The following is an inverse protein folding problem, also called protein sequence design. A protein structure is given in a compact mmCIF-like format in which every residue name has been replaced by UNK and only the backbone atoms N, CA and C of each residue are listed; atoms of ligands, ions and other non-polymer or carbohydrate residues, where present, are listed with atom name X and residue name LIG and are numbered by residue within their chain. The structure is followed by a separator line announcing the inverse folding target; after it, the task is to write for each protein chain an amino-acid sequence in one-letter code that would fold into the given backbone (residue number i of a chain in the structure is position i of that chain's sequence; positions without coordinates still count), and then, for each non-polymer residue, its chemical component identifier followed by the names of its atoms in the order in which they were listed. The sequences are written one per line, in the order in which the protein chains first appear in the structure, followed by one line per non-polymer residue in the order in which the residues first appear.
data_IF_235962105928
#
_entry.id   IF_235962105928
#
_cell.length_a   1.000
_cell.length_b   1.000
_cell.length_c   1.000
_cell.angle_alpha   90.00
_cell.angle_beta   90.00
_cell.angle_gamma   90.00
#
_symmetry.space_group_name_H-M   'P 1'
#
loop_
_entity.id
_entity.type
_entity.pdbx_description
1 polymer ?
#
# COMPACT_ATOMS: atom_id res chain seq x y z
N UNK A 1 35.13 -31.85 -42.41
CA UNK A 1 36.46 -31.59 -41.60
C UNK A 1 36.64 -29.88 -41.76
N UNK A 2 35.96 -29.14 -40.69
CA UNK A 2 36.68 -27.88 -40.02
C UNK A 2 36.34 -27.07 -39.35
N UNK A 3 36.80 -27.19 -37.80
CA UNK A 3 36.36 -26.72 -36.71
C UNK A 3 36.49 -25.37 -36.45
N UNK A 4 35.20 -24.06 -36.50
CA UNK A 4 35.33 -22.91 -36.18
C UNK A 4 35.56 -22.84 -34.86
N UNK A 5 36.62 -21.87 -34.32
CA UNK A 5 37.45 -21.70 -33.03
C UNK A 5 36.46 -20.06 -32.72
N UNK A 6 35.48 -20.63 -31.77
CA UNK A 6 34.56 -19.23 -30.84
C UNK A 6 36.03 -18.69 -30.24
N UNK A 7 36.25 -17.24 -30.46
CA UNK A 7 36.98 -16.10 -29.71
C UNK A 7 36.05 -15.47 -28.88
N UNK A 8 36.36 -15.78 -27.38
CA UNK A 8 35.78 -15.04 -26.01
C UNK A 8 36.14 -13.70 -26.66
N UNK A 9 35.37 -12.96 -27.13
CA UNK A 9 35.42 -11.34 -26.95
C UNK A 9 34.78 -10.81 -25.12
N UNK A 10 36.08 -9.92 -25.04
CA UNK A 10 35.08 -9.78 -23.49
C UNK A 10 33.87 -8.76 -23.44
N UNK A 11 33.36 -8.62 -22.30
CA UNK A 11 31.97 -8.47 -21.86
C UNK A 11 32.04 -6.91 -21.79
N UNK A 12 31.87 -6.08 -22.66
CA UNK A 12 31.22 -4.72 -22.37
C UNK A 12 30.53 -4.57 -21.57
N UNK A 13 30.61 -3.39 -20.48
CA UNK A 13 30.03 -3.00 -19.57
C UNK A 13 29.17 -2.59 -19.73
N UNK A 14 27.87 -2.96 -19.46
CA UNK A 14 26.46 -2.39 -19.92
C UNK A 14 26.16 -1.66 -18.98
N UNK A 15 25.43 -0.23 -19.74
CA UNK A 15 25.64 0.63 -19.04
C UNK A 15 24.75 1.14 -18.05
N UNK A 16 25.40 1.51 -16.82
CA UNK A 16 24.62 2.17 -15.80
C UNK A 16 23.62 3.52 -16.23
N UNK A 17 22.87 3.21 -16.47
CA UNK A 17 22.04 4.50 -16.67
C UNK A 17 21.80 5.25 -15.10
N UNK A 18 22.85 6.72 -15.27
CA UNK A 18 22.19 7.50 -14.50
C UNK A 18 21.47 8.72 -15.09
N UNK A 19 20.71 8.30 -14.59
CA UNK A 19 19.53 9.84 -14.15
C UNK A 19 20.47 10.76 -13.96
N UNK A 20 21.24 11.27 -14.46
CA UNK A 20 21.71 12.50 -14.18
C UNK A 20 20.71 13.70 -14.26
N UNK A 21 19.62 14.16 -13.70
CA UNK A 21 19.26 15.31 -13.41
C UNK A 21 20.26 16.21 -13.20
N UNK A 22 20.83 16.68 -14.65
CA UNK A 22 21.80 18.04 -14.93
C UNK A 22 21.53 19.13 -13.49
N UNK A 23 22.00 19.25 -12.36
CA UNK A 23 22.37 20.46 -11.71
C UNK A 23 22.70 21.28 -12.59
N UNK A 24 21.70 22.62 -13.16
CA UNK A 24 22.05 23.64 -13.52
C UNK A 24 23.57 24.48 -13.08
N UNK A 25 24.10 24.88 -13.03
CA UNK A 25 25.54 25.12 -12.63
C UNK A 25 25.28 26.95 -13.19
N UNK A 26 24.42 26.99 -11.97
CA UNK A 26 24.24 28.53 -11.47
C UNK A 26 25.01 28.68 -10.18
N UNK A 27 25.58 29.89 -9.54
CA UNK A 27 25.72 29.93 -8.41
C UNK A 27 24.69 30.54 -7.70
N UNK A 28 23.70 30.07 -7.50
CA UNK A 28 22.61 30.67 -7.15
C UNK A 28 22.59 29.94 -5.45
N UNK A 29 21.11 30.32 -4.93
CA UNK A 29 21.10 29.95 -3.38
C UNK A 29 20.99 27.89 -3.29
N UNK A 30 21.31 27.48 -2.60
CA UNK A 30 21.03 26.11 -2.75
C UNK A 30 19.56 25.93 -2.39
N UNK A 31 18.94 25.11 -3.17
CA UNK A 31 17.25 25.19 -3.14
C UNK A 31 16.92 23.86 -1.98
N UNK A 32 16.74 24.35 -0.67
CA UNK A 32 16.76 23.17 0.43
C UNK A 32 15.37 22.38 0.15
N UNK A 33 14.26 23.12 -0.25
CA UNK A 33 13.25 22.08 -0.61
C UNK A 33 13.26 21.00 -1.65
N UNK A 34 14.66 20.44 -2.04
CA UNK A 34 14.69 19.09 -2.69
C UNK A 34 15.97 18.51 -2.22
N UNK A 35 15.71 17.30 -2.91
CA UNK A 35 16.74 16.23 -2.19
C UNK A 35 18.37 16.96 -3.08
N UNK A 36 18.70 16.74 -1.88
CA UNK A 36 20.74 17.02 -2.29
C UNK A 36 21.79 16.31 -1.80
N UNK A 37 22.52 15.61 -2.85
CA UNK A 37 24.04 15.25 -2.27
C UNK A 37 25.05 16.06 -2.67
N UNK A 38 25.86 15.92 -1.40
CA UNK A 38 26.96 16.86 -2.01
C UNK A 38 28.29 15.67 -1.09
N UNK A 39 28.93 15.88 -2.22
CA UNK A 39 30.78 15.38 -1.51
C UNK A 39 31.45 15.88 -0.72
N UNK A 40 31.68 15.61 0.27
CA UNK A 40 32.38 16.99 1.08
C UNK A 40 34.38 16.60 0.55
N UNK A 41 35.06 17.38 0.58
CA UNK A 41 36.31 17.79 0.82
C UNK A 41 36.86 16.19 1.11
N UNK A 42 36.75 15.77 2.25
CA UNK A 42 37.04 14.12 2.88
C UNK A 42 36.64 13.29 2.17
N UNK A 43 36.06 13.17 0.85
CA UNK A 43 35.13 11.90 0.67
C UNK A 43 34.09 11.54 0.57
N UNK A 44 33.50 11.85 2.39
CA UNK A 44 32.37 12.06 2.96
C UNK A 44 31.07 12.56 2.01
N UNK A 45 30.01 11.47 1.96
CA UNK A 45 28.82 11.96 1.46
C UNK A 45 27.54 12.55 1.88
N UNK A 46 27.05 13.69 1.93
CA UNK A 46 26.24 13.73 2.72
C UNK A 46 24.95 13.77 1.86
N UNK A 47 23.80 13.67 2.31
CA UNK A 47 22.58 13.36 1.89
C UNK A 47 21.30 14.31 2.75
N UNK A 48 20.90 15.43 1.97
CA UNK A 48 19.50 16.12 2.35
C UNK A 48 18.43 15.11 2.10
N UNK A 49 17.16 15.15 2.57
CA UNK A 49 16.20 14.59 1.94
C UNK A 49 14.93 15.42 3.29
N UNK A 50 14.45 16.28 2.54
CA UNK A 50 13.68 17.01 3.37
C UNK A 50 12.57 16.36 3.02
N UNK A 51 11.42 16.49 3.94
CA UNK A 51 9.77 15.83 3.98
C UNK A 51 8.70 16.67 2.86
N UNK A 52 8.87 15.67 1.67
CA UNK A 52 7.69 16.44 0.78
C UNK A 52 6.43 16.20 1.61
N UNK A 53 6.05 18.17 1.54
CA UNK A 53 4.62 17.80 1.80
C UNK A 53 3.17 17.43 0.60
N UNK A 54 2.07 17.25 1.00
CA UNK A 54 1.11 16.38 0.05
C UNK A 54 0.77 18.23 -0.79
N UNK A 55 0.72 18.56 -2.32
CA UNK A 55 0.10 19.78 -2.16
C UNK A 55 -1.24 19.68 -2.76
N UNK A 56 -1.99 21.22 -2.17
CA UNK A 56 -3.65 20.91 -2.24
C UNK A 56 -3.92 20.43 -2.84
N UNK A 57 -3.90 21.11 -4.11
CA UNK A 57 -4.27 21.23 -5.39
C UNK A 57 -4.69 19.35 -6.10
N UNK A 58 -3.60 18.86 -5.40
CA UNK A 58 -3.66 17.28 -5.22
C UNK A 58 -4.69 16.60 -4.69
N UNK A 59 -5.59 17.07 -3.59
CA UNK A 59 -6.53 16.34 -2.84
C UNK A 59 -7.84 16.28 -3.45
N UNK A 60 -8.67 16.14 -2.87
CA UNK A 60 -10.40 16.58 -3.48
C UNK A 60 -11.21 16.19 -2.45
N UNK A 61 -12.19 16.88 -2.21
CA UNK A 61 -12.94 18.00 -1.60
C UNK A 61 -13.56 16.68 -0.68
N UNK A 62 -13.95 16.67 0.22
CA UNK A 62 -15.14 15.52 1.05
C UNK A 62 -16.59 15.71 0.58
N UNK A 63 -17.06 14.85 0.20
CA UNK A 63 -18.31 15.17 0.02
C UNK A 63 -19.35 15.52 0.78
N UNK A 64 -20.30 15.97 0.60
CA UNK A 64 -21.36 16.29 1.85
C UNK A 64 -22.38 15.18 2.35
N UNK A 65 -22.07 14.44 1.25
CA UNK A 65 -23.14 12.99 1.93
C UNK A 65 -22.63 11.85 2.12
N UNK A 66 -21.27 12.26 2.67
CA UNK A 66 -20.44 11.14 3.41
C UNK A 66 -20.26 11.79 5.00
N UNK A 67 -20.41 13.22 4.47
CA UNK A 67 -20.83 13.86 6.09
C UNK A 67 -22.28 13.57 6.86
N UNK A 68 -22.84 13.48 5.05
CA UNK A 68 -24.66 13.37 6.19
C UNK A 68 -25.06 12.05 6.54
N UNK A 69 -24.44 10.89 5.96
CA UNK A 69 -24.42 9.50 6.76
C UNK A 69 -24.29 9.22 8.25
N UNK A 70 -23.28 9.95 8.75
CA UNK A 70 -22.76 10.33 10.25
C UNK A 70 -24.29 11.03 10.50
N UNK A 71 -24.55 11.68 10.66
CA UNK A 71 -25.43 12.58 11.39
C UNK A 71 -26.97 12.03 10.98
N UNK A 72 -27.53 11.63 10.30
CA UNK A 72 -28.64 10.98 9.84
C UNK A 72 -28.89 9.41 10.78
N UNK A 73 -28.04 8.83 11.82
CA UNK A 73 -27.74 7.76 12.53
C UNK A 73 -28.65 8.24 13.85
N UNK A 74 -28.55 9.58 14.19
CA UNK A 74 -28.65 10.09 15.50
C UNK A 74 -30.75 10.12 15.46
N UNK A 75 -31.57 10.58 14.41
CA UNK A 75 -32.57 11.30 14.25
C UNK A 75 -33.73 10.25 13.96
N UNK A 76 -33.57 8.79 13.57
CA UNK A 76 -34.70 7.80 13.30
C UNK A 76 -35.42 6.99 14.67
N UNK A 77 -35.80 7.15 15.50
CA UNK A 77 -36.25 6.05 16.42
C UNK A 77 -37.57 5.61 15.64
N UNK A 78 -38.07 6.13 14.66
CA UNK A 78 -39.63 5.14 14.22
C UNK A 78 -38.81 4.39 12.83
N UNK A 79 -37.89 4.21 12.22
CA UNK A 79 -37.10 3.06 11.89
C UNK A 79 -36.94 2.11 12.18
N UNK A 80 -36.58 2.08 13.83
CA UNK A 80 -35.29 1.24 14.51
C UNK A 80 -35.96 -0.53 14.87
N UNK A 81 -37.41 -0.45 14.68
CA UNK A 81 -38.31 -1.63 15.17
C UNK A 81 -38.32 -2.73 13.69
N UNK A 82 -38.57 -1.94 12.26
CA UNK A 82 -39.12 -2.68 11.06
C UNK A 82 -37.31 -3.15 10.96
N UNK A 83 -36.20 -2.19 10.69
CA UNK A 83 -34.83 -2.51 10.70
C UNK A 83 -34.66 -3.32 11.58
N UNK A 84 -35.06 -3.22 12.90
CA UNK A 84 -35.07 -3.78 14.24
C UNK A 84 -34.45 -5.48 14.06
N UNK A 85 -35.63 -6.25 13.20
CA UNK A 85 -36.08 -7.57 13.25
C UNK A 85 -35.50 -7.92 12.18
N UNK A 86 -34.94 -7.02 10.59
CA UNK A 86 -34.17 -7.67 10.05
C UNK A 86 -33.08 -7.77 10.48
N UNK A 87 -31.91 -6.58 11.03
CA UNK A 87 -30.82 -6.38 11.14
C UNK A 87 -30.28 -7.27 12.62
N UNK A 88 -31.59 -7.47 13.25
CA UNK A 88 -31.55 -8.13 14.90
C UNK A 88 -30.85 -10.42 13.54
N UNK A 89 -32.01 -10.51 12.83
CA UNK A 89 -31.86 -11.66 12.35
C UNK A 89 -30.33 -11.48 11.45
N UNK A 90 -30.13 -10.90 11.14
CA UNK A 90 -28.22 -10.56 10.07
C UNK A 90 -27.48 -10.23 11.02
N UNK A 91 -28.10 -10.09 12.42
CA UNK A 91 -27.04 -10.15 13.28
C UNK A 91 -26.43 -11.47 13.92
N UNK A 92 -27.25 -11.93 14.09
CA UNK A 92 -26.95 -13.56 15.22
C UNK A 92 -26.56 -14.89 13.71
N UNK A 93 -27.13 -14.69 12.69
CA UNK A 93 -26.48 -15.45 11.78
C UNK A 93 -25.41 -15.06 10.84
N UNK A 94 -25.13 -13.44 10.46
CA UNK A 94 -24.49 -12.80 9.72
C UNK A 94 -24.55 -13.05 8.25
N UNK A 95 -24.20 -12.12 7.44
CA UNK A 95 -24.28 -12.25 6.24
C UNK A 95 -23.84 -13.11 5.41
N UNK A 96 -24.14 -13.71 4.64
CA UNK A 96 -24.11 -14.57 3.74
C UNK A 96 -22.97 -14.99 2.63
N UNK A 97 -22.74 -16.23 3.09
CA UNK A 97 -21.13 -15.98 1.93
C UNK A 97 -21.11 -15.45 0.63
N UNK A 98 -21.96 -15.24 -0.01
CA UNK A 98 -22.20 -14.61 -1.53
C UNK A 98 -22.17 -12.97 -1.24
N UNK A 99 -22.56 -12.59 -0.18
CA UNK A 99 -22.14 -11.24 0.34
C UNK A 99 -20.80 -10.96 0.75
N UNK A 100 -20.73 -11.34 1.24
CA UNK A 100 -18.98 -11.57 1.86
C UNK A 100 -18.05 -12.02 0.60
N UNK A 101 -17.83 -12.34 -0.65
CA UNK A 101 -16.93 -12.34 -1.18
C UNK A 101 -17.87 -11.24 -2.29
N UNK A 102 -18.42 -10.71 -2.40
CA UNK A 102 -19.17 -9.37 -2.75
C UNK A 102 -18.38 -8.32 -2.79
N UNK A 103 -18.70 -7.79 -1.12
CA UNK A 103 -18.36 -7.48 -0.17
C UNK A 103 -16.68 -6.71 -0.34
N UNK A 104 -15.40 -7.91 0.05
CA UNK A 104 -14.87 -8.40 -0.09
C UNK A 104 -13.82 -8.54 -1.38
N UNK A 105 -14.83 -8.63 -2.40
CA UNK A 105 -14.13 -9.07 -3.91
C UNK A 105 -12.84 -10.60 -3.62
N UNK A 106 -13.57 -11.72 -3.01
CA UNK A 106 -12.72 -12.58 -2.63
C UNK A 106 -13.69 -13.75 -3.66
N UNK A 107 -12.97 -15.01 -3.29
CA UNK A 107 -13.37 -16.37 -3.71
C UNK A 107 -14.71 -16.86 -2.84
N UNK A 108 -15.27 -17.59 -3.70
CA UNK A 108 -16.40 -18.19 -2.44
C UNK A 108 -15.61 -19.08 -1.34
N UNK A 109 -14.52 -20.15 -1.72
CA UNK A 109 -13.52 -21.02 -0.94
C UNK A 109 -13.31 -20.71 0.26
N UNK A 110 -12.95 -19.06 0.40
CA UNK A 110 -12.46 -18.68 1.65
C UNK A 110 -13.41 -18.78 2.70
N UNK A 111 -14.63 -18.34 2.56
CA UNK A 111 -15.77 -18.28 3.16
C UNK A 111 -16.27 -19.94 4.20
N UNK A 112 -16.09 -20.66 3.08
CA UNK A 112 -16.35 -21.81 4.42
C UNK A 112 -15.54 -22.55 5.40
N UNK A 113 -15.87 -23.01 6.25
CA UNK A 113 -15.14 -23.87 7.18
C UNK A 113 -13.92 -24.93 6.76
N UNK A 114 -12.76 -24.62 7.35
CA UNK A 114 -11.82 -25.83 7.27
C UNK A 114 -11.93 -27.00 8.15
N UNK A 115 -11.54 -27.75 7.50
CA UNK A 115 -11.58 -29.14 8.21
C UNK A 115 -11.25 -28.75 9.49
N UNK A 116 -11.87 -30.04 10.39
CA UNK A 116 -11.00 -30.17 12.01
C UNK A 116 -9.28 -30.07 12.06
N UNK A 117 -9.34 -30.99 10.58
CA UNK A 117 -7.34 -31.10 10.81
C UNK A 117 -6.70 -29.91 10.26
N UNK A 118 -6.86 -29.16 9.16
CA UNK A 118 -6.49 -27.81 9.42
C UNK A 118 -6.76 -26.77 10.49
N UNK A 119 -7.80 -26.86 10.98
CA UNK A 119 -7.60 -26.11 12.41
C UNK A 119 -7.10 -26.73 13.23
N UNK A 120 -6.47 -27.72 13.51
CA UNK A 120 -5.52 -27.83 14.63
C UNK A 120 -3.98 -27.44 14.56
N UNK A 121 -3.70 -27.56 13.10
CA UNK A 121 -2.61 -27.14 13.04
C UNK A 121 -2.11 -25.50 12.72
N UNK A 122 -3.67 -24.66 13.01
CA UNK A 122 -3.08 -23.32 12.91
C UNK A 122 -3.38 -22.87 14.42
N UNK A 123 -3.70 -23.92 15.37
CA UNK A 123 -3.82 -23.51 16.63
C UNK A 123 -2.50 -22.45 17.28
N UNK A 124 -1.69 -23.36 16.67
CA UNK A 124 -0.15 -22.94 17.37
C UNK A 124 0.56 -21.40 16.88
N UNK A 125 0.29 -21.14 18.40
CA UNK A 125 0.93 -19.35 18.36
C UNK A 125 1.83 -19.29 17.11
N UNK A 126 2.07 -18.50 16.35
CA UNK A 126 3.24 -18.07 15.39
C UNK A 126 4.21 -17.45 16.30
N UNK A 127 5.70 -17.88 15.68
CA UNK A 127 6.58 -17.11 16.20
C UNK A 127 6.64 -15.80 16.49
N UNK A 128 6.66 -14.78 17.65
CA UNK A 128 6.63 -13.34 17.69
C UNK A 128 7.98 -13.21 16.64
N UNK A 129 7.67 -12.49 15.44
CA UNK A 129 8.49 -11.27 15.28
C UNK A 129 9.21 -10.75 15.86
N UNK A 130 10.24 -10.07 15.96
CA UNK A 130 10.63 -8.41 16.23
C UNK A 130 10.49 -7.58 15.46
N UNK A 131 9.85 -6.43 15.97
CA UNK A 131 9.22 -5.21 15.70
C UNK A 131 11.07 -4.71 15.22
N UNK A 132 10.97 -4.89 13.67
CA UNK A 132 12.02 -4.21 13.38
C UNK A 132 11.80 -3.22 12.40
#
# INVERSE_FOLDING_TARGET
MQNVCIRLLPLRNVGRALNSHASSSKSSAVDLTKPQVVVCSNGVVACWHPKIEFAYENSRPIEESDLRFAKKKEAAVFNDAVLGDYERSRMRQGPTNAELTEIFYTSKNEWFTRTREDRLYDVAAPLPKRKK
#
